data_IF_216229058653
#
_entry.id   IF_216229058653
#
_cell.length_a   1.000
_cell.length_b   1.000
_cell.length_c   1.000
_cell.angle_alpha   90.00
_cell.angle_beta   90.00
_cell.angle_gamma   90.00
#
_symmetry.space_group_name_H-M   'P 1'
#
loop_
_entity.id
_entity.type
_entity.pdbx_description
1 polymer ?
#
# COMPACT_ATOMS: atom_id res chain seq x y z
N UNK A 1 11.45 -27.70 4.11
CA UNK A 1 10.35 -26.67 4.06
C UNK A 1 8.93 -27.40 4.57
N UNK A 2 8.07 -26.43 4.62
CA UNK A 2 6.78 -27.65 4.73
C UNK A 2 5.37 -26.52 4.07
N UNK A 3 4.79 -27.21 3.06
CA UNK A 3 3.34 -26.38 3.19
C UNK A 3 2.17 -27.22 3.93
N UNK A 4 1.47 -26.54 4.34
CA UNK A 4 0.47 -26.99 4.92
C UNK A 4 -1.32 -26.72 4.35
N UNK A 5 -1.92 -27.16 4.24
CA UNK A 5 -3.08 -27.25 3.63
C UNK A 5 -4.47 -27.77 4.42
N UNK A 6 -4.75 -27.01 5.79
CA UNK A 6 -5.89 -27.74 6.93
C UNK A 6 -4.93 -29.12 7.60
N UNK A 7 -5.32 -30.39 7.79
CA UNK A 7 -4.48 -31.28 8.26
C UNK A 7 -3.33 -31.81 7.07
N UNK A 8 -3.20 -31.61 6.07
CA UNK A 8 -2.37 -32.04 4.99
C UNK A 8 -1.01 -31.21 5.05
N UNK A 9 0.47 -31.67 5.27
CA UNK A 9 1.53 -30.78 5.13
C UNK A 9 2.65 -31.91 3.90
N UNK A 10 3.43 -31.00 3.65
CA UNK A 10 3.90 -31.25 2.46
C UNK A 10 5.54 -31.49 2.91
N UNK A 11 6.15 -31.92 2.71
CA UNK A 11 7.34 -31.21 2.41
C UNK A 11 7.93 -30.59 1.26
N UNK A 12 8.95 -29.35 1.11
CA UNK A 12 9.08 -29.24 -0.29
C UNK A 12 10.82 -28.67 -0.14
N UNK A 13 11.36 -28.64 -1.08
CA UNK A 13 13.03 -27.78 -0.79
C UNK A 13 12.77 -26.13 -1.09
N UNK A 14 14.34 -25.94 -1.16
CA UNK A 14 14.21 -24.26 -1.33
C UNK A 14 14.09 -23.68 -2.25
N UNK A 15 14.21 -24.53 -3.61
CA UNK A 15 13.64 -24.31 -4.64
C UNK A 15 12.40 -24.09 -4.92
N UNK A 16 11.71 -25.04 -4.75
CA UNK A 16 9.83 -25.25 -4.26
C UNK A 16 9.35 -23.91 -3.54
N UNK A 17 10.16 -23.87 -2.51
CA UNK A 17 9.57 -22.36 -1.64
C UNK A 17 9.58 -21.66 -2.53
N UNK A 18 10.69 -20.42 -3.13
CA UNK A 18 11.29 -19.82 -3.69
C UNK A 18 10.26 -19.97 -4.81
N UNK A 19 9.42 -20.45 -4.97
CA UNK A 19 8.59 -20.75 -6.72
C UNK A 19 7.37 -20.04 -5.55
N UNK A 20 6.68 -21.32 -4.55
CA UNK A 20 5.37 -20.77 -3.88
C UNK A 20 5.05 -19.08 -3.37
N UNK A 21 6.34 -18.49 -3.47
CA UNK A 21 6.38 -17.55 -2.55
C UNK A 21 6.25 -16.33 -3.84
N UNK A 22 6.30 -17.10 -4.76
CA UNK A 22 6.09 -15.99 -5.94
C UNK A 22 4.88 -16.56 -6.37
N UNK A 23 4.21 -17.24 -6.45
CA UNK A 23 2.73 -17.72 -6.55
C UNK A 23 1.79 -16.36 -5.76
N UNK A 24 1.43 -15.73 -6.43
CA UNK A 24 0.71 -14.43 -5.74
C UNK A 24 -0.59 -14.04 -5.93
N UNK A 25 -1.25 -15.08 -6.79
CA UNK A 25 -1.83 -14.98 -8.03
C UNK A 25 -2.19 -14.18 -8.85
N UNK A 26 -0.90 -13.59 -9.54
CA UNK A 26 -1.22 -12.88 -10.68
C UNK A 26 -0.12 -12.99 -11.55
N UNK A 27 0.74 -13.47 -11.67
CA UNK A 27 1.88 -14.30 -12.57
C UNK A 27 1.48 -15.41 -13.33
N UNK A 28 2.12 -15.72 -14.71
CA UNK A 28 1.90 -17.07 -14.76
C UNK A 28 3.18 -17.75 -14.67
N UNK A 29 3.45 -19.04 -15.07
CA UNK A 29 4.42 -19.71 -15.12
C UNK A 29 5.61 -19.37 -15.19
N UNK A 30 5.76 -18.29 -16.56
CA UNK A 30 6.95 -17.58 -17.02
C UNK A 30 7.59 -16.75 -16.04
N UNK A 31 6.15 -15.76 -15.46
CA UNK A 31 6.80 -14.89 -14.74
C UNK A 31 7.40 -15.18 -12.93
N UNK A 32 6.51 -16.32 -12.83
CA UNK A 32 6.92 -17.38 -11.38
C UNK A 32 8.16 -17.84 -11.46
N UNK A 33 8.79 -18.25 -13.15
CA UNK A 33 10.34 -18.87 -13.07
C UNK A 33 11.43 -17.26 -12.74
N UNK A 34 10.67 -16.48 -13.29
CA UNK A 34 11.33 -14.98 -13.10
C UNK A 34 11.79 -14.84 -12.03
N UNK A 35 10.67 -14.66 -11.11
CA UNK A 35 10.71 -14.08 -9.68
C UNK A 35 11.26 -15.07 -8.96
N UNK A 36 11.08 -16.35 -9.00
CA UNK A 36 11.93 -17.15 -8.16
C UNK A 36 13.26 -17.84 -8.62
N UNK A 37 13.46 -17.16 -9.79
CA UNK A 37 14.91 -17.50 -10.49
C UNK A 37 14.93 -19.07 -10.41
N UNK A 38 13.99 -19.61 -10.27
CA UNK A 38 14.02 -21.47 -11.01
C UNK A 38 13.57 -21.43 -12.21
N UNK A 39 14.32 -22.52 -13.00
CA UNK A 39 14.08 -22.84 -14.44
C UNK A 39 12.84 -23.10 -14.82
N UNK A 40 11.91 -22.38 -15.90
CA UNK A 40 10.61 -22.21 -16.30
C UNK A 40 10.14 -24.16 -16.61
N UNK A 41 10.84 -24.93 -16.59
CA UNK A 41 10.68 -26.29 -17.07
C UNK A 41 10.29 -26.65 -15.59
N UNK A 42 10.94 -26.60 -14.63
CA UNK A 42 10.43 -26.29 -12.80
C UNK A 42 9.41 -26.30 -12.40
N UNK A 43 9.41 -25.12 -12.70
CA UNK A 43 7.90 -24.27 -12.31
C UNK A 43 6.95 -24.87 -12.83
N UNK A 44 7.01 -24.93 -14.14
CA UNK A 44 6.10 -25.55 -14.65
C UNK A 44 5.09 -27.14 -14.24
N UNK A 45 6.74 -27.95 -13.99
CA UNK A 45 6.38 -29.20 -13.31
C UNK A 45 5.77 -29.40 -11.92
N UNK A 46 6.21 -28.15 -11.15
CA UNK A 46 6.08 -27.85 -9.79
C UNK A 46 4.25 -27.31 -9.69
N UNK A 47 4.06 -26.25 -10.58
CA UNK A 47 2.75 -25.95 -10.77
C UNK A 47 1.74 -26.86 -10.94
N UNK A 48 2.01 -27.72 -11.74
CA UNK A 48 1.43 -28.85 -12.73
C UNK A 48 0.82 -29.75 -11.54
N UNK A 49 2.29 -29.92 -10.05
CA UNK A 49 1.96 -31.06 -9.40
C UNK A 49 0.85 -30.57 -8.08
N UNK A 50 0.91 -29.05 -7.79
CA UNK A 50 0.04 -28.68 -6.95
C UNK A 50 -1.37 -28.63 -7.04
N UNK A 51 -1.75 -28.45 -8.90
CA UNK A 51 -2.49 -28.84 -9.61
C UNK A 51 -3.32 -29.71 -9.35
N UNK A 52 -2.18 -30.98 -9.50
CA UNK A 52 -3.19 -32.26 -9.25
C UNK A 52 -3.30 -32.50 -8.20
N UNK A 53 -2.45 -32.02 -6.96
CA UNK A 53 -2.72 -32.44 -5.09
C UNK A 53 -4.42 -31.09 -5.12
N UNK A 54 -4.49 -30.74 -5.88
CA UNK A 54 -5.71 -29.21 -5.75
C UNK A 54 -5.29 -27.78 -4.90
N UNK A 55 -3.87 -28.04 -4.83
CA UNK A 55 -3.61 -27.05 -3.71
C UNK A 55 -3.74 -25.38 -4.59
N UNK A 56 -4.27 -25.14 -5.70
CA UNK A 56 -4.34 -24.42 -5.97
C UNK A 56 -5.81 -24.14 -6.74
N UNK A 57 -6.36 -22.17 -6.46
CA UNK A 57 -7.74 -22.45 -7.01
C UNK A 57 -7.70 -22.05 -8.23
N UNK A 58 -8.89 -22.29 -8.66
CA UNK A 58 -9.08 -21.68 -10.08
C UNK A 58 -8.93 -20.17 -9.94
N UNK A 59 -8.32 -19.78 -11.27
CA UNK A 59 -8.21 -18.58 -11.79
C UNK A 59 -8.64 -17.66 -10.64
N UNK A 60 -7.51 -16.81 -9.76
CA UNK A 60 -8.02 -15.32 -9.20
C UNK A 60 -8.48 -15.19 -10.20
N UNK A 61 -10.10 -14.80 -10.37
CA UNK A 61 -10.69 -13.93 -11.30
C UNK A 61 -9.81 -12.57 -11.44
N UNK A 62 -9.65 -11.96 -12.55
CA UNK A 62 -9.51 -10.71 -12.39
C UNK A 62 -10.40 -9.85 -12.03
N UNK A 63 -10.24 -9.92 -10.71
CA UNK A 63 -11.26 -9.62 -9.78
C UNK A 63 -10.94 -7.58 -9.95
N UNK A 64 -11.60 -7.41 -10.58
CA UNK A 64 -11.98 -5.95 -11.29
C UNK A 64 -11.49 -4.84 -10.18
N UNK A 65 -10.38 -4.17 -10.05
CA UNK A 65 -9.21 -3.79 -9.29
C UNK A 65 -10.73 -3.09 -8.17
N UNK A 66 -10.66 -3.63 -6.97
CA UNK A 66 -11.68 -3.44 -6.12
C UNK A 66 -12.42 -2.29 -6.24
N UNK A 67 -13.29 -1.88 -7.01
CA UNK A 67 -14.16 -0.98 -7.11
C UNK A 67 -14.82 -0.75 -6.19
N UNK A 68 -14.88 0.03 -5.33
CA UNK A 68 -15.57 0.77 -3.99
C UNK A 68 -16.85 1.23 -4.41
N UNK A 69 -18.01 1.13 -3.73
CA UNK A 69 -19.43 1.17 -4.44
C UNK A 69 -19.02 2.73 -4.55
N UNK A 70 -19.47 3.04 -6.16
CA UNK A 70 -19.22 4.70 -6.35
C UNK A 70 -20.54 5.52 -5.77
N UNK A 71 -21.89 5.37 -5.30
CA UNK A 71 -22.67 5.60 -4.39
C UNK A 71 -22.63 5.65 -2.89
N UNK A 72 -21.22 4.64 -2.54
CA UNK A 72 -21.09 4.58 -0.97
C UNK A 72 -20.73 5.74 -0.44
N UNK A 73 -21.17 6.09 0.98
CA UNK A 73 -20.98 7.59 1.17
C UNK A 73 -19.53 7.78 1.85
N UNK A 74 -18.89 8.62 1.40
CA UNK A 74 -18.15 8.54 2.07
C UNK A 74 -17.48 9.47 3.71
N UNK A 75 -17.00 9.06 4.68
CA UNK A 75 -17.17 9.33 5.81
C UNK A 75 -15.59 9.62 6.60
N UNK A 76 -14.98 10.96 6.51
CA UNK A 76 -13.80 11.19 7.49
C UNK A 76 -14.54 11.34 8.42
N UNK A 77 -13.03 10.83 9.28
CA UNK A 77 -13.39 10.27 10.61
C UNK A 77 -13.35 12.30 11.63
N UNK A 78 -14.48 12.83 12.03
CA UNK A 78 -14.51 14.43 12.71
C UNK A 78 -13.38 14.82 13.66
N UNK A 79 -13.15 16.05 13.12
CA UNK A 79 -11.99 16.80 13.70
C UNK A 79 -10.65 16.54 13.27
N UNK A 80 -10.56 15.66 12.33
CA UNK A 80 -8.86 15.42 11.49
C UNK A 80 -9.17 16.08 10.40
N UNK A 81 -8.07 16.70 10.01
CA UNK A 81 -7.51 17.37 9.39
C UNK A 81 -5.81 17.67 8.97
N UNK A 82 -5.82 17.35 7.49
CA UNK A 82 -4.04 17.58 7.19
C UNK A 82 -4.46 18.47 5.93
N UNK A 83 -2.97 19.26 6.29
CA UNK A 83 -1.94 19.92 4.89
C UNK A 83 -0.47 18.89 5.11
N UNK A 84 -0.23 18.39 4.09
CA UNK A 84 1.28 18.02 4.69
C UNK A 84 2.29 19.58 4.19
N UNK A 85 3.07 19.62 5.40
CA UNK A 85 4.27 20.65 5.98
C UNK A 85 5.73 20.26 4.94
N UNK A 86 5.55 19.18 4.32
CA UNK A 86 6.71 18.88 3.81
C UNK A 86 8.32 18.50 4.22
N UNK A 87 7.80 18.53 5.66
CA UNK A 87 8.94 18.50 6.81
C UNK A 87 9.92 17.16 6.66
N UNK A 88 9.02 15.77 6.40
CA UNK A 88 8.99 14.64 6.19
C UNK A 88 9.67 13.39 7.07
N UNK A 89 9.34 14.18 8.11
CA UNK A 89 9.62 13.09 9.35
C UNK A 89 8.57 11.79 9.75
N UNK A 90 7.84 12.14 9.03
CA UNK A 90 6.63 10.65 8.44
C UNK A 90 7.10 10.06 7.36
N UNK A 91 7.81 10.33 6.36
CA UNK A 91 8.21 9.94 5.31
C UNK A 91 9.39 8.65 5.45
N UNK A 92 10.21 8.99 6.69
CA UNK A 92 11.10 8.20 7.06
C UNK A 92 10.52 6.76 7.61
N UNK A 93 9.44 6.64 7.64
CA UNK A 93 8.58 5.69 8.33
C UNK A 93 8.62 4.65 7.02
N UNK A 94 8.68 4.71 5.89
CA UNK A 94 8.47 3.58 4.95
C UNK A 94 9.54 2.96 4.49
N UNK A 95 9.25 1.68 4.33
CA UNK A 95 10.46 0.56 3.84
C UNK A 95 10.83 1.09 2.43
N UNK A 96 9.36 1.14 1.89
CA UNK A 96 10.03 1.74 0.38
C UNK A 96 9.12 2.38 0.17
N UNK A 97 9.00 3.12 -1.83
CA UNK A 97 7.74 4.26 -1.96
C UNK A 97 7.77 3.96 -3.66
N UNK A 98 6.69 3.18 -3.91
CA UNK A 98 6.25 3.22 -4.89
C UNK A 98 5.55 4.59 -5.80
N UNK A 99 6.08 4.01 -7.53
CA UNK A 99 6.20 4.85 -8.55
C UNK A 99 5.46 4.26 -9.72
N UNK A 100 4.78 4.68 -10.35
CA UNK A 100 4.42 4.95 -11.63
C UNK A 100 5.45 4.94 -12.61
N UNK A 101 5.81 4.50 -13.80
CA UNK A 101 6.91 4.85 -14.53
C UNK A 101 6.68 6.36 -15.25
N UNK A 102 5.14 6.85 -15.52
CA UNK A 102 4.96 8.24 -15.08
C UNK A 102 5.73 8.92 -13.86
N UNK A 103 5.05 8.88 -12.65
CA UNK A 103 5.83 9.35 -11.44
C UNK A 103 7.09 9.20 -11.32
N UNK A 104 7.94 8.45 -11.74
CA UNK A 104 9.48 8.49 -11.33
C UNK A 104 9.45 9.11 -12.78
N UNK A 105 9.35 9.52 -13.89
CA UNK A 105 10.02 10.12 -14.71
C UNK A 105 9.70 11.57 -14.56
N UNK A 106 8.60 11.93 -13.79
CA UNK A 106 8.08 13.25 -13.38
C UNK A 106 9.17 13.69 -12.16
N UNK A 107 9.14 12.74 -11.44
CA UNK A 107 10.27 13.11 -10.18
C UNK A 107 11.74 13.00 -10.31
N UNK A 108 12.26 12.67 -11.12
CA UNK A 108 13.56 12.60 -12.19
C UNK A 108 13.48 13.80 -12.70
N UNK A 109 12.46 14.68 -13.01
CA UNK A 109 12.58 15.83 -14.06
C UNK A 109 12.60 17.03 -13.03
N UNK A 110 11.45 16.75 -12.33
CA UNK A 110 11.25 17.33 -10.69
C UNK A 110 13.19 17.85 -10.01
N UNK A 111 13.49 16.50 -9.49
CA UNK A 111 14.83 16.40 -9.06
C UNK A 111 15.71 15.45 -9.50
N UNK A 112 16.66 15.62 -10.08
CA UNK A 112 17.43 15.15 -10.88
C UNK A 112 18.70 14.81 -10.32
N UNK A 113 19.02 15.48 -8.76
CA UNK A 113 20.15 15.29 -8.19
C UNK A 113 20.19 13.97 -7.48
N UNK A 114 19.79 12.68 -7.30
CA UNK A 114 19.65 11.78 -6.39
C UNK A 114 20.16 10.45 -7.10
N UNK A 115 21.27 9.93 -6.13
CA UNK A 115 21.76 8.76 -6.01
C UNK A 115 22.62 8.57 -7.42
N UNK A 116 23.08 9.53 -7.90
CA UNK A 116 23.63 9.86 -9.14
C UNK A 116 23.13 9.50 -9.91
N UNK A 117 21.61 9.42 -10.24
CA UNK A 117 20.51 8.68 -11.02
C UNK A 117 20.50 9.84 -12.65
N UNK A 118 21.66 10.59 -12.71
CA UNK A 118 21.23 11.48 -14.16
C UNK A 118 20.78 10.84 -15.20
N UNK A 119 21.96 10.46 -15.31
CA UNK A 119 22.20 9.07 -16.70
C UNK A 119 21.55 7.98 -16.33
N UNK A 120 21.48 7.51 -15.37
CA UNK A 120 21.36 5.93 -15.07
C UNK A 120 19.92 6.10 -14.02
N UNK A 121 18.47 5.94 -14.79
CA UNK A 121 17.51 5.86 -14.11
C UNK A 121 17.26 4.11 -13.16
N UNK A 122 17.89 3.56 -13.39
CA UNK A 122 17.98 2.00 -12.63
C UNK A 122 18.76 2.33 -10.75
N UNK A 123 19.61 3.39 -10.67
CA UNK A 123 20.30 3.92 -9.52
C UNK A 123 19.03 4.44 -9.07
N UNK A 124 17.95 4.89 -9.20
CA UNK A 124 16.91 5.69 -8.76
C UNK A 124 16.04 4.89 -8.21
N UNK A 125 15.17 4.06 -9.43
CA UNK A 125 14.11 3.73 -9.65
C UNK A 125 14.66 1.83 -9.66
N UNK A 126 14.04 0.49 -9.15
CA UNK A 126 13.53 -0.62 -9.80
C UNK A 126 12.74 -1.10 -9.82
N UNK A 127 12.56 -2.17 -10.30
CA UNK A 127 11.07 -2.82 -10.72
C UNK A 127 10.94 -3.07 -8.64
N UNK A 128 9.35 -3.18 -9.15
CA UNK A 128 9.22 -2.96 -7.06
C UNK A 128 8.71 -4.39 -7.27
N UNK A 129 9.14 -5.35 -8.42
CA UNK A 129 8.59 -6.87 -8.08
C UNK A 129 9.43 -7.14 -9.22
N UNK A 130 10.21 -8.21 -9.49
CA UNK A 130 10.52 -9.13 -10.36
C UNK A 130 11.09 -8.33 -11.36
N UNK A 131 10.63 -8.42 -12.82
CA UNK A 131 10.85 -7.86 -14.05
C UNK A 131 9.67 -6.83 -14.44
N UNK A 132 9.01 -6.94 -13.63
CA UNK A 132 7.67 -5.59 -13.75
C UNK A 132 8.30 -4.55 -13.84
N UNK A 133 7.73 -3.64 -14.68
CA UNK A 133 7.76 -2.39 -15.13
C UNK A 133 6.69 -1.18 -15.06
N UNK A 134 5.66 -1.61 -14.35
CA UNK A 134 4.19 -1.47 -14.21
C UNK A 134 4.25 -0.42 -12.89
N UNK A 135 5.03 -0.58 -12.29
CA UNK A 135 5.44 -0.18 -10.81
C UNK A 135 6.69 -0.38 -10.13
N UNK A 136 7.17 0.99 -9.69
CA UNK A 136 8.86 0.66 -9.33
C UNK A 136 8.97 1.14 -8.49
N UNK A 137 10.23 0.63 -7.63
CA UNK A 137 10.42 0.63 -6.38
C UNK A 137 11.37 2.32 -6.04
N UNK A 138 11.35 2.97 -5.18
CA UNK A 138 12.18 3.86 -5.24
C UNK A 138 13.24 3.29 -4.26
N UNK A 139 14.93 3.84 -4.59
CA UNK A 139 16.05 3.69 -4.03
C UNK A 139 15.65 4.23 -2.59
N UNK A 140 16.48 3.36 -1.46
CA UNK A 140 16.40 3.72 -0.11
C UNK A 140 17.84 4.29 0.30
N UNK A 141 17.75 5.67 0.62
CA UNK A 141 19.01 6.00 1.70
C UNK A 141 18.64 5.90 3.18
N UNK A 142 19.42 5.53 4.28
CA UNK A 142 19.16 5.66 5.38
C UNK A 142 17.62 5.60 6.12
N UNK A 143 17.37 4.48 5.68
CA UNK A 143 15.49 4.26 6.21
C UNK A 143 14.64 4.77 5.07
N UNK A 144 15.19 6.06 4.41
CA UNK A 144 14.18 6.68 3.80
C UNK A 144 14.53 7.10 2.46
N UNK A 145 13.35 7.26 1.66
CA UNK A 145 13.02 7.70 0.39
C UNK A 145 14.12 8.65 -0.27
N UNK A 146 14.81 8.07 -1.30
CA UNK A 146 16.50 9.35 -1.92
C UNK A 146 15.91 10.48 -2.36
N UNK A 147 14.47 10.56 -2.68
CA UNK A 147 14.14 12.32 -2.66
C UNK A 147 13.90 12.88 -1.33
N UNK A 148 13.79 12.06 0.17
CA UNK A 148 14.11 13.04 1.52
C UNK A 148 15.46 13.55 1.16
N UNK A 149 15.70 14.80 1.59
CA UNK A 149 16.64 15.66 2.20
C UNK A 149 16.29 16.13 3.59
N UNK A 150 17.18 16.93 4.21
CA UNK A 150 17.79 17.60 5.23
C UNK A 150 16.59 18.62 5.41
N UNK A 151 16.14 19.16 4.29
CA UNK A 151 15.08 19.96 4.18
C UNK A 151 13.60 19.89 4.20
N UNK A 152 12.94 18.36 4.11
CA UNK A 152 11.92 17.93 3.37
C UNK A 152 12.15 16.85 1.71
N UNK A 153 11.11 16.67 1.73
CA UNK A 153 10.96 16.09 0.18
C UNK A 153 11.58 16.97 -0.93
N UNK A 154 12.32 16.82 -1.98
CA UNK A 154 12.73 17.49 -2.77
C UNK A 154 11.81 17.61 -3.57
N UNK A 155 10.78 16.60 -4.22
CA UNK A 155 9.95 16.74 -5.40
C UNK A 155 9.19 17.84 -4.72
N UNK A 156 8.57 17.79 -3.52
CA UNK A 156 7.43 18.57 -2.82
C UNK A 156 7.91 20.16 -3.22
N UNK A 157 9.24 20.61 -2.70
CA UNK A 157 10.12 21.52 -2.37
C UNK A 157 10.51 22.30 -4.01
N UNK A 158 10.62 21.37 -5.08
CA UNK A 158 10.70 21.83 -6.43
C UNK A 158 9.18 21.70 -7.92
N UNK A 159 8.38 21.05 -6.92
CA UNK A 159 7.01 20.92 -8.06
C UNK A 159 6.08 20.86 -7.50
N UNK A 160 5.92 21.20 -6.04
CA UNK A 160 4.35 20.97 -4.91
C UNK A 160 3.99 19.27 -4.47
N UNK A 161 3.02 19.63 -3.67
CA UNK A 161 2.33 18.26 -2.85
C UNK A 161 1.98 17.30 -4.29
N UNK A 162 1.14 17.95 -5.54
CA UNK A 162 0.83 17.16 -6.31
C UNK A 162 1.74 16.14 -7.27
N UNK A 163 3.20 17.11 -7.12
CA UNK A 163 4.16 16.04 -7.91
C UNK A 163 4.44 14.84 -7.60
N UNK A 164 4.30 14.96 -6.22
CA UNK A 164 4.51 13.37 -5.08
C UNK A 164 3.67 12.14 -6.02
N UNK A 165 4.28 11.15 -6.01
CA UNK A 165 4.17 10.28 -5.94
C UNK A 165 2.53 9.96 -5.70
N UNK A 166 1.42 9.34 -6.40
CA UNK A 166 0.01 8.86 -5.60
C UNK A 166 0.19 8.31 -4.45
N UNK A 167 0.75 6.77 -3.86
CA UNK A 167 0.92 6.87 -2.19
C UNK A 167 1.32 7.96 -1.19
N UNK A 168 2.09 8.76 -1.92
CA UNK A 168 2.34 10.17 -1.09
C UNK A 168 1.40 10.89 -0.92
N UNK A 169 0.79 11.05 -2.27
CA UNK A 169 -0.32 12.23 -1.93
C UNK A 169 -1.30 11.80 -1.13
N UNK A 170 -1.77 10.19 -1.15
CA UNK A 170 -2.87 9.57 -0.09
C UNK A 170 -2.57 9.62 1.30
N UNK A 171 -0.96 9.12 1.56
CA UNK A 171 -1.32 9.28 2.72
C UNK A 171 -1.02 10.36 3.66
N UNK A 172 -1.79 10.52 4.87
CA UNK A 172 -2.12 9.57 5.83
C UNK A 172 -3.12 9.10 5.56
N UNK A 173 -3.92 9.27 4.56
CA UNK A 173 -5.58 8.60 4.55
C UNK A 173 -5.47 7.27 4.83
N UNK A 174 -6.27 6.68 5.44
CA UNK A 174 -6.62 5.09 5.11
C UNK A 174 -8.14 4.95 4.92
N UNK A 175 -8.45 4.27 4.07
CA UNK A 175 -9.95 4.34 3.87
C UNK A 175 -10.23 2.91 3.99
N UNK A 176 -11.53 2.26 4.42
CA UNK A 176 -11.95 0.97 4.84
C UNK A 176 -13.24 1.36 4.42
N UNK A 177 -14.38 0.33 3.70
CA UNK A 177 -15.34 0.02 3.37
C UNK A 177 -15.93 -0.94 4.34
N UNK A 178 -17.03 -0.28 4.74
CA UNK A 178 -17.80 -1.01 5.91
C UNK A 178 -19.22 -1.81 5.56
N UNK A 179 -19.21 -1.62 4.15
CA UNK A 179 -20.44 -2.44 3.60
C UNK A 179 -21.42 -1.08 3.99
N UNK A 180 -21.50 -0.30 4.74
CA UNK A 180 -22.45 0.66 4.83
C UNK A 180 -21.89 2.42 4.06
N UNK A 181 -20.58 2.44 4.28
CA UNK A 181 -19.71 3.82 4.00
C UNK A 181 -18.21 3.33 3.91
N UNK A 182 -17.62 4.32 3.19
CA UNK A 182 -16.29 4.28 3.26
C UNK A 182 -15.80 5.21 4.04
N UNK A 183 -15.29 4.76 5.21
CA UNK A 183 -14.74 5.40 6.47
C UNK A 183 -12.84 6.11 6.23
N UNK A 184 -12.78 6.94 6.62
CA UNK A 184 -11.33 7.72 6.40
C UNK A 184 -10.88 7.92 7.56
N UNK A 185 -9.76 7.65 8.24
CA UNK A 185 -9.11 7.44 8.86
C UNK A 185 -7.50 8.16 9.03
N UNK A 186 -7.32 9.25 9.39
CA UNK A 186 -5.44 9.42 9.55
C UNK A 186 -4.81 8.33 10.08
N UNK A 187 -3.52 8.29 9.50
CA UNK A 187 -2.33 7.06 10.09
C UNK A 187 -1.42 8.04 11.05
N UNK A 188 -1.92 7.88 12.42
CA UNK A 188 -0.90 8.61 13.54
C UNK A 188 0.71 8.92 13.12
N UNK A 189 0.97 8.18 12.37
CA UNK A 189 2.34 8.17 12.04
C UNK A 189 2.79 10.02 11.64
N UNK A 190 1.87 10.39 10.55
CA UNK A 190 1.75 11.94 10.49
C UNK A 190 1.20 12.35 11.87
N UNK A 191 2.54 13.47 12.39
CA UNK A 191 1.81 14.48 12.93
C UNK A 191 1.53 15.59 12.48
N UNK A 192 1.46 15.82 10.95
CA UNK A 192 0.60 16.83 10.46
C UNK A 192 -1.29 16.97 10.96
N UNK A 193 -1.31 15.57 11.22
CA UNK A 193 -2.80 15.28 11.24
C UNK A 193 -3.33 15.87 12.55
N UNK A 194 -2.76 16.29 13.28
CA UNK A 194 -2.98 16.76 14.67
C UNK A 194 -2.56 18.16 14.99
N UNK A 195 -2.24 18.63 13.65
CA UNK A 195 -1.71 20.36 13.45
C UNK A 195 -3.04 20.89 13.43
N UNK A 196 -3.20 22.32 14.02
CA UNK A 196 -4.83 23.28 14.07
C UNK A 196 -4.82 23.86 12.74
N UNK A 197 -6.14 24.35 11.92
CA UNK A 197 -6.16 24.79 11.47
C UNK A 197 -5.75 24.40 9.43
N UNK A 198 -5.73 22.23 9.36
CA UNK A 198 -5.77 22.37 8.08
C UNK A 198 -6.73 21.78 7.90
N UNK A 199 -6.87 21.37 6.32
CA UNK A 199 -7.88 20.98 5.26
C UNK A 199 -8.39 19.77 5.81
N UNK A 200 -9.93 19.66 5.57
CA UNK A 200 -10.39 18.41 5.87
C UNK A 200 -9.74 17.04 5.19
N UNK A 201 -9.48 16.16 6.13
CA UNK A 201 -8.82 14.96 5.41
C UNK A 201 -8.96 14.77 3.96
N UNK A 202 -10.28 14.82 3.54
CA UNK A 202 -10.82 14.36 2.21
C UNK A 202 -11.72 15.30 1.98
N UNK A 203 -12.14 16.00 0.78
CA UNK A 203 -13.33 16.52 0.48
C UNK A 203 -14.65 15.54 -0.30
N UNK A 204 -13.97 14.19 -0.36
CA UNK A 204 -14.90 13.10 -0.91
C UNK A 204 -16.28 13.08 -0.38
N UNK A 205 -16.95 12.93 -0.84
CA UNK A 205 -18.32 12.86 -0.28
C UNK A 205 -18.70 11.75 -0.38
N UNK A 206 -18.72 10.90 -1.58
CA UNK A 206 -18.99 9.53 -2.43
C UNK A 206 -17.59 8.86 -2.71
N UNK A 207 -18.03 7.40 -3.27
CA UNK A 207 -16.85 6.70 -3.31
C UNK A 207 -16.50 6.86 -4.64
N UNK A 208 -17.37 7.43 -5.72
CA UNK A 208 -17.15 7.45 -6.99
C UNK A 208 -15.96 9.01 -7.22
N UNK A 209 -15.76 9.67 -6.21
CA UNK A 209 -14.92 10.98 -6.17
C UNK A 209 -13.72 10.51 -5.40
N UNK A 210 -13.06 9.33 -5.05
CA UNK A 210 -11.89 8.97 -4.76
C UNK A 210 -11.35 8.52 -5.76
N UNK A 211 -10.10 8.97 -5.84
CA UNK A 211 -9.43 8.13 -6.68
C UNK A 211 -8.99 6.45 -7.12
N UNK A 212 -9.77 6.04 -8.23
CA UNK A 212 -9.56 4.90 -8.66
C UNK A 212 -8.47 3.77 -8.29
N UNK A 213 -7.12 4.68 -7.98
CA UNK A 213 -6.08 4.24 -7.73
C UNK A 213 -5.95 3.20 -6.34
N UNK A 214 -7.02 4.13 -5.75
CA UNK A 214 -7.00 3.82 -3.92
C UNK A 214 -7.33 2.68 -3.88
N UNK A 215 -6.34 1.69 -3.25
CA UNK A 215 -7.05 -0.30 -2.50
C UNK A 215 -8.03 0.33 -1.42
N UNK A 216 -9.31 0.39 -1.38
CA UNK A 216 -10.09 0.59 -0.14
C UNK A 216 -10.53 -0.94 0.60
N UNK A 217 -9.76 -2.00 1.43
CA UNK A 217 -10.59 -2.91 1.70
C UNK A 217 -11.61 -2.89 2.68
N UNK A 218 -12.78 -3.88 2.43
CA UNK A 218 -13.89 -4.11 2.93
C UNK A 218 -13.67 -4.49 4.34
N UNK A 219 -14.17 -4.12 5.47
CA UNK A 219 -14.27 -4.68 6.64
C UNK A 219 -15.12 -5.89 6.55
N UNK A 220 -14.09 -7.11 7.07
CA UNK A 220 -14.88 -8.24 7.37
C UNK A 220 -14.99 -8.61 8.82
N UNK A 221 -14.60 -9.80 9.41
CA UNK A 221 -15.12 -9.86 11.15
C UNK A 221 -14.09 -8.88 11.46
N UNK A 222 -14.78 -8.44 12.37
CA UNK A 222 -13.73 -8.15 13.23
C UNK A 222 -13.02 -9.03 14.36
N UNK A 223 -12.18 -9.38 15.56
CA UNK A 223 -11.64 -9.73 16.08
C UNK A 223 -11.09 -9.10 17.32
N UNK A 224 -12.17 -8.73 18.59
CA UNK A 224 -11.70 -7.75 19.88
C UNK A 224 -11.71 -8.99 21.05
N UNK A 225 -9.98 -9.45 20.98
CA UNK A 225 -10.25 -10.20 21.72
C UNK A 225 -9.89 -11.80 21.42
N UNK A 226 -11.14 -12.60 22.45
CA UNK A 226 -11.60 -13.91 22.14
C UNK A 226 -12.87 -13.56 21.22
N UNK A 227 -13.24 -12.45 21.14
CA UNK A 227 -14.96 -12.26 20.48
C UNK A 227 -14.95 -12.17 19.16
N UNK A 228 -15.83 -12.66 18.29
CA UNK A 228 -16.02 -11.86 16.87
C UNK A 228 -17.18 -10.84 17.29
N UNK A 229 -16.70 -10.06 16.58
CA UNK A 229 -18.38 -8.80 16.55
C UNK A 229 -18.00 -8.29 15.09
N UNK A 230 -19.61 -7.82 15.10
CA UNK A 230 -19.93 -7.65 13.95
C UNK A 230 -19.25 -6.44 13.23
N UNK A 231 -18.74 -5.91 12.03
CA UNK A 231 -18.57 -4.65 11.41
C UNK A 231 -19.12 -3.73 12.26
N UNK A 232 -20.85 -3.85 12.48
CA UNK A 232 -21.49 -2.68 12.55
C UNK A 232 -21.52 -2.26 14.57
N UNK A 233 -21.32 -3.44 15.15
CA UNK A 233 -20.71 -3.35 16.57
C UNK A 233 -19.24 -3.13 16.52
N UNK A 234 -18.24 -2.81 15.97
CA UNK A 234 -16.89 -2.70 15.95
C UNK A 234 -17.30 -1.04 15.91
N UNK A 235 -17.71 -0.61 14.64
CA UNK A 235 -18.03 0.75 14.15
C UNK A 235 -18.76 1.61 15.08
N UNK A 236 -19.67 1.47 15.81
CA UNK A 236 -20.26 1.70 16.80
C UNK A 236 -19.24 2.21 18.44
N UNK A 237 -18.90 0.77 18.57
CA UNK A 237 -18.01 1.33 19.55
C UNK A 237 -16.29 2.23 19.20
N UNK A 238 -16.17 1.84 17.76
CA UNK A 238 -14.97 3.38 17.65
C UNK A 238 -15.60 4.62 17.98
N UNK A 239 -16.87 4.87 17.15
CA UNK A 239 -17.79 5.76 17.34
C UNK A 239 -17.68 6.33 18.74
N UNK A 240 -18.47 5.23 19.79
CA UNK A 240 -18.06 5.78 20.82
C UNK A 240 -17.02 6.09 21.69
N UNK A 241 -16.14 5.92 21.65
CA UNK A 241 -14.70 5.86 22.23
C UNK A 241 -13.56 6.66 21.57
N UNK A 242 -14.23 7.74 20.74
CA UNK A 242 -14.01 9.05 20.13
C UNK A 242 -13.11 9.38 21.32
N UNK A 243 -11.53 9.51 21.11
CA UNK A 243 -10.54 10.63 21.93
C UNK A 243 -11.47 11.69 21.75
N UNK A 244 -11.22 12.85 22.81
CA UNK A 244 -12.46 13.96 22.57
C UNK A 244 -10.74 14.50 21.79
N UNK A 245 -11.37 15.69 21.03
CA UNK A 245 -10.65 16.62 20.05
C UNK A 245 -9.01 16.96 20.80
N UNK A 246 -9.11 17.19 22.59
CA UNK A 246 -7.59 17.40 23.43
C UNK A 246 -6.52 16.69 22.68
N UNK A 247 -6.58 16.41 21.58
CA UNK A 247 -5.15 15.61 21.16
C UNK A 247 -3.95 16.52 21.86
N UNK A 248 -4.02 17.38 21.94
CA UNK A 248 -2.93 18.55 23.02
C UNK A 248 -2.69 17.76 23.80
N UNK A 249 -3.15 17.26 24.92
CA UNK A 249 -3.30 15.97 26.06
C UNK A 249 -1.93 15.30 25.86
N UNK A 250 -1.72 14.55 24.46
CA UNK A 250 -1.07 13.52 24.19
C UNK A 250 0.32 13.62 23.85
N UNK A 251 0.48 15.02 23.80
CA UNK A 251 2.06 15.39 23.42
C UNK A 251 2.69 16.18 24.43
N UNK A 252 2.17 16.03 25.31
CA UNK A 252 2.32 16.80 26.98
C UNK A 252 3.33 15.84 27.64
#
# INVERSE_FOLDING_TARGET
MVLHEGERAMQIGEREWSVVQAMDGSRDVEGIALASRVATAHVRAFVEALEGLGLLGEDAEDAPPPAFAADRPVRALPGYRFTCDGRGACCATFSTVLFTPLEAARARAAAPEVEDGGHDAARVFTPAEGLDRTLQAVAMRDGACVYLGDDGCRIHAAAGAEAKPFGCRTFPMRFVDTGAEIRVAPRPECACVFAPGADPITDATRGGELPRALHVPTLGVVRMGPDEVTPGEFIAWCDARRPSADAAAWCA
#
